data_IF_058894215518
#
_entry.id   IF_058894215518
#
_cell.length_a   1.000
_cell.length_b   1.000
_cell.length_c   1.000
_cell.angle_alpha   90.00
_cell.angle_beta   90.00
_cell.angle_gamma   90.00
#
_symmetry.space_group_name_H-M   'P 1'
#
loop_
_entity.id
_entity.type
_entity.pdbx_description
1 polymer ?
#
# COMPACT_ATOMS: atom_id res chain seq x y z
N UNK A 1 -14.13 -30.73 -50.32
CA UNK A 1 -13.91 -29.48 -50.70
C UNK A 1 -14.97 -28.77 -51.23
N UNK A 2 -15.41 -27.67 -49.84
CA UNK A 2 -14.33 -26.57 -49.87
C UNK A 2 -14.18 -26.48 -47.81
N UNK A 3 -12.95 -25.91 -47.78
CA UNK A 3 -12.71 -25.95 -46.84
C UNK A 3 -13.61 -23.98 -46.34
N UNK A 4 -14.16 -23.18 -45.39
CA UNK A 4 -14.41 -22.12 -45.05
C UNK A 4 -13.55 -21.66 -43.51
N UNK A 5 -12.31 -21.20 -43.82
CA UNK A 5 -11.39 -20.54 -43.19
C UNK A 5 -11.17 -19.38 -43.69
N UNK A 6 -10.79 -18.60 -42.75
CA UNK A 6 -10.66 -17.57 -42.24
C UNK A 6 -12.12 -15.89 -41.97
N UNK A 7 -12.47 -15.69 -41.15
CA UNK A 7 -11.44 -14.93 -40.16
C UNK A 7 -12.16 -14.33 -39.04
N UNK A 8 -11.46 -14.87 -37.96
CA UNK A 8 -12.28 -14.64 -36.63
C UNK A 8 -11.47 -12.79 -36.65
N UNK A 9 -12.45 -11.72 -36.88
CA UNK A 9 -11.74 -10.61 -36.92
C UNK A 9 -11.54 -10.24 -35.28
N UNK A 10 -10.01 -10.14 -35.59
CA UNK A 10 -9.24 -9.66 -34.28
C UNK A 10 -9.97 -8.11 -33.99
N UNK A 11 -11.06 -8.06 -33.31
CA UNK A 11 -11.83 -7.04 -32.95
C UNK A 11 -10.78 -6.11 -31.80
N UNK A 12 -10.30 -5.31 -32.48
CA UNK A 12 -9.14 -4.25 -32.41
C UNK A 12 -9.83 -3.49 -31.35
N UNK A 13 -9.80 -4.17 -29.38
CA UNK A 13 -10.51 -3.58 -28.52
C UNK A 13 -10.07 -2.10 -28.51
N UNK A 14 -10.93 -1.09 -28.77
CA UNK A 14 -10.83 0.07 -28.83
C UNK A 14 -9.68 0.42 -27.87
N UNK A 15 -8.92 1.20 -27.85
CA UNK A 15 -7.37 1.85 -27.02
C UNK A 15 -8.69 2.95 -26.30
N UNK A 16 -8.67 2.71 -24.98
CA UNK A 16 -9.31 3.13 -23.96
C UNK A 16 -8.33 4.18 -23.94
N UNK A 17 -8.84 5.74 -24.48
CA UNK A 17 -8.65 6.64 -23.78
C UNK A 17 -8.86 7.08 -22.06
N UNK A 18 -7.96 6.51 -21.43
CA UNK A 18 -8.38 7.11 -19.70
C UNK A 18 -8.31 8.82 -19.90
N UNK A 19 -9.60 9.33 -20.88
CA UNK A 19 -10.05 10.48 -20.43
C UNK A 19 -10.19 10.95 -19.63
N UNK A 20 -9.73 12.80 -18.91
CA UNK A 20 -9.36 13.36 -18.24
C UNK A 20 -10.24 13.26 -16.73
N UNK A 21 -9.86 12.16 -15.67
CA UNK A 21 -9.61 12.23 -14.54
C UNK A 21 -9.35 13.39 -13.65
N UNK A 22 -10.17 14.47 -13.30
CA UNK A 22 -9.51 15.30 -12.76
C UNK A 22 -8.86 15.26 -11.85
N UNK A 23 -7.43 16.12 -11.61
CA UNK A 23 -6.42 15.76 -10.79
C UNK A 23 -6.87 15.65 -9.40
N UNK A 24 -6.49 14.55 -8.69
CA UNK A 24 -7.25 14.07 -7.51
C UNK A 24 -6.66 15.02 -6.54
N UNK A 25 -6.01 15.92 -7.10
CA UNK A 25 -5.10 17.21 -5.82
C UNK A 25 -5.78 18.49 -6.16
N UNK A 26 -6.53 18.72 -7.68
CA UNK A 26 -7.48 19.58 -7.54
C UNK A 26 -8.96 19.36 -7.62
N UNK A 27 -9.11 18.59 -7.55
CA UNK A 27 -10.74 17.38 -6.91
C UNK A 27 -10.98 17.60 -6.02
N UNK A 28 -10.63 17.32 -5.13
CA UNK A 28 -10.33 17.18 -3.57
C UNK A 28 -9.81 18.33 -3.15
N UNK A 29 -10.84 19.11 -2.28
CA UNK A 29 -10.20 20.24 -1.19
C UNK A 29 -9.60 19.03 0.11
N UNK A 30 -8.73 19.69 0.97
CA UNK A 30 -7.58 19.23 1.65
C UNK A 30 -8.30 17.93 2.37
N UNK A 31 -9.17 18.48 3.38
CA UNK A 31 -9.76 17.49 4.58
C UNK A 31 -10.18 16.43 3.69
N UNK A 32 -11.30 16.74 2.67
CA UNK A 32 -11.43 15.14 2.30
C UNK A 32 -10.27 14.42 1.38
N UNK A 33 -9.28 15.12 0.76
CA UNK A 33 -8.03 14.46 -0.10
C UNK A 33 -7.42 13.45 1.40
N UNK A 34 -7.13 14.00 2.77
CA UNK A 34 -6.43 13.88 3.79
C UNK A 34 -7.25 12.30 4.18
N UNK A 35 -8.56 12.53 4.44
CA UNK A 35 -9.70 11.52 4.84
C UNK A 35 -9.53 10.39 4.09
N UNK A 36 -9.49 10.55 2.45
CA UNK A 36 -9.29 9.01 1.71
C UNK A 36 -8.13 8.66 1.43
N UNK A 37 -6.83 9.21 1.53
CA UNK A 37 -5.56 9.12 1.44
C UNK A 37 -5.07 8.76 2.23
N UNK A 38 -5.29 9.28 3.43
CA UNK A 38 -4.31 9.29 5.14
C UNK A 38 -3.63 10.57 4.90
N UNK A 39 -2.84 10.90 3.56
CA UNK A 39 -2.09 11.77 4.57
C UNK A 39 -2.46 13.35 3.43
N UNK A 40 -1.71 14.56 3.93
CA UNK A 40 -2.20 15.47 3.06
C UNK A 40 -1.59 15.46 1.68
N UNK A 41 -2.20 17.05 1.29
CA UNK A 41 -1.45 16.66 -0.46
C UNK A 41 0.06 17.13 -0.49
N UNK A 42 0.23 17.87 0.33
CA UNK A 42 1.46 18.54 0.94
C UNK A 42 2.87 17.06 1.26
N UNK A 43 2.11 16.57 2.05
CA UNK A 43 2.66 15.53 2.59
C UNK A 43 3.58 14.10 1.34
N UNK A 44 2.15 13.91 0.31
CA UNK A 44 2.54 13.25 -0.64
C UNK A 44 3.40 13.80 -1.59
N UNK A 45 3.38 15.01 -2.07
CA UNK A 45 4.14 15.44 -2.80
C UNK A 45 5.60 15.79 -2.77
N UNK A 46 5.97 16.27 -2.02
CA UNK A 46 7.41 17.30 -1.43
C UNK A 46 8.25 16.08 -0.40
N UNK A 47 7.11 14.61 0.42
CA UNK A 47 8.36 14.29 1.21
C UNK A 47 7.61 12.68 0.58
N UNK A 48 6.66 12.05 0.39
CA UNK A 48 6.09 10.77 -0.04
C UNK A 48 6.94 10.14 -1.25
N UNK A 49 6.34 11.27 -2.14
CA UNK A 49 6.66 11.03 -3.98
C UNK A 49 8.15 10.45 -3.97
N UNK A 50 9.24 12.15 -3.68
CA UNK A 50 10.65 11.82 -3.79
C UNK A 50 11.20 10.51 -3.59
N UNK A 51 10.65 10.19 -2.19
CA UNK A 51 11.40 8.91 -1.69
C UNK A 51 11.07 7.38 -3.14
N UNK A 52 10.08 7.40 -3.59
CA UNK A 52 9.96 6.23 -4.77
C UNK A 52 9.76 6.70 -6.03
N UNK A 53 9.67 7.89 -6.24
CA UNK A 53 9.66 7.93 -7.77
C UNK A 53 10.44 7.75 -8.85
N UNK A 54 11.75 7.29 -8.08
CA UNK A 54 12.26 6.79 -9.28
C UNK A 54 12.50 5.36 -9.50
N UNK A 55 11.90 4.84 -8.18
CA UNK A 55 11.33 3.33 -8.67
C UNK A 55 9.79 2.83 -9.70
N UNK A 56 9.32 4.02 -9.52
CA UNK A 56 7.44 3.89 -10.37
C UNK A 56 7.78 4.56 -11.57
N UNK A 57 9.18 5.09 -11.85
CA UNK A 57 9.39 6.01 -13.47
C UNK A 57 10.06 4.91 -13.99
N UNK A 58 8.79 3.66 -14.24
CA UNK A 58 9.30 2.56 -15.67
C UNK A 58 8.84 3.09 -16.83
N UNK A 59 10.01 3.07 -17.66
CA UNK A 59 9.74 3.25 -19.17
C UNK A 59 9.03 1.86 -19.83
N UNK A 60 7.68 1.74 -19.78
CA UNK A 60 7.25 1.44 -20.67
C UNK A 60 7.06 1.64 -21.76
N UNK A 61 7.12 0.98 -22.96
CA UNK A 61 7.00 1.00 -24.50
C UNK A 61 5.74 0.82 -24.94
N UNK A 62 4.83 0.29 -23.69
CA UNK A 62 3.85 -0.28 -24.30
C UNK A 62 2.70 1.09 -23.68
N UNK A 63 2.54 2.54 -24.48
CA UNK A 63 2.00 3.60 -24.67
C UNK A 63 1.12 4.01 -23.44
N UNK A 64 1.51 5.16 -23.13
CA UNK A 64 0.72 6.00 -21.82
C UNK A 64 1.13 5.08 -20.53
N UNK A 65 2.30 5.45 -19.85
CA UNK A 65 2.30 4.96 -18.82
C UNK A 65 1.75 5.73 -17.43
N UNK A 66 1.27 4.92 -16.53
CA UNK A 66 0.48 5.32 -15.26
C UNK A 66 1.46 6.22 -14.82
N UNK A 67 1.20 7.66 -14.22
CA UNK A 67 2.42 8.43 -13.72
C UNK A 67 2.64 8.15 -12.55
N UNK A 68 3.87 8.09 -12.23
CA UNK A 68 4.09 7.49 -10.37
C UNK A 68 3.35 8.34 -9.47
N UNK A 69 2.82 9.69 -9.58
CA UNK A 69 1.81 9.89 -8.83
C UNK A 69 0.36 9.40 -8.22
N UNK A 70 -0.05 8.96 -9.45
CA UNK A 70 -1.12 8.41 -9.63
C UNK A 70 -1.05 6.76 -9.13
N UNK A 71 0.17 5.99 -10.13
CA UNK A 71 0.96 5.17 -9.48
C UNK A 71 0.23 4.80 -7.60
N UNK A 72 1.58 5.79 -7.11
CA UNK A 72 1.00 6.18 -5.45
C UNK A 72 -0.11 6.54 -4.37
N UNK A 73 -1.26 7.52 -5.41
CA UNK A 73 -2.71 7.23 -4.97
C UNK A 73 -3.68 6.33 -5.02
N UNK A 74 -3.40 5.53 -5.90
CA UNK A 74 -3.87 4.21 -6.11
C UNK A 74 -3.22 3.49 -5.11
N UNK A 75 -2.16 3.22 -4.60
CA UNK A 75 -1.56 2.28 -3.46
C UNK A 75 -2.39 2.83 -2.40
N UNK A 76 -1.98 4.58 -2.07
CA UNK A 76 -2.29 4.84 -0.88
C UNK A 76 -4.14 4.89 -0.63
N UNK A 77 -4.96 5.11 -1.38
CA UNK A 77 -6.15 4.61 -1.43
C UNK A 77 -6.68 3.32 -0.81
N UNK A 78 -6.18 2.50 -2.05
CA UNK A 78 -6.37 0.70 -1.44
C UNK A 78 -6.28 0.69 0.29
N UNK A 79 -4.43 1.15 1.09
CA UNK A 79 -4.05 1.09 2.35
C UNK A 79 -5.05 1.45 2.85
N UNK A 80 -5.81 2.81 3.02
CA UNK A 80 -6.45 3.72 3.53
C UNK A 80 -8.16 2.80 3.83
N UNK A 81 -8.71 1.78 2.87
CA UNK A 81 -9.54 1.25 3.17
C UNK A 81 -9.82 0.36 3.30
N UNK A 82 -8.76 -0.87 2.80
CA UNK A 82 -8.74 -2.20 2.65
C UNK A 82 -9.53 -2.79 1.87
N UNK A 83 -10.41 -2.04 0.66
CA UNK A 83 -11.63 -2.54 0.17
C UNK A 83 -10.74 -2.74 -0.89
N UNK A 84 -11.58 -4.01 -1.67
CA UNK A 84 -11.28 -4.56 -2.84
C UNK A 84 -10.75 -3.92 -4.08
N UNK A 85 -9.50 -3.78 -4.95
CA UNK A 85 -8.94 -3.59 -6.00
C UNK A 85 -9.33 -3.19 -7.28
N UNK A 86 -11.24 -4.03 -7.51
CA UNK A 86 -11.69 -3.52 -8.07
C UNK A 86 -12.22 -2.35 -8.27
N UNK A 87 -12.52 -2.14 -6.61
CA UNK A 87 -13.63 -0.91 -6.26
C UNK A 87 -12.63 0.17 -6.30
N UNK A 88 -11.39 0.09 -5.72
CA UNK A 88 -10.52 1.10 -6.02
C UNK A 88 -9.94 1.38 -7.51
N UNK A 89 -9.87 0.52 -8.78
CA UNK A 89 -9.60 0.84 -10.06
C UNK A 89 -10.63 1.05 -10.64
N UNK A 90 -11.88 1.32 -10.27
CA UNK A 90 -13.45 1.40 -10.65
C UNK A 90 -13.54 3.07 -10.77
N UNK A 91 -13.51 3.52 -9.35
CA UNK A 91 -13.12 5.13 -9.21
C UNK A 91 -12.60 5.79 -10.06
N UNK A 92 -11.49 4.82 -11.11
CA UNK A 92 -10.70 5.73 -11.93
C UNK A 92 -10.12 4.98 -12.62
N UNK A 93 -11.29 4.56 -13.36
CA UNK A 93 -11.07 3.37 -14.66
C UNK A 93 -9.73 2.72 -14.76
N UNK A 94 -9.53 2.42 -13.87
CA UNK A 94 -7.93 1.75 -14.15
C UNK A 94 -8.13 0.21 -13.64
N UNK A 95 -8.00 -0.43 -15.08
CA UNK A 95 -8.75 -2.18 -14.52
C UNK A 95 -7.85 -2.23 -13.34
N UNK A 96 -8.12 -3.23 -12.85
CA UNK A 96 -7.97 -4.47 -11.85
C UNK A 96 -6.54 -4.91 -11.83
N UNK A 97 -5.80 -5.01 -13.12
CA UNK A 97 -4.49 -6.13 -13.04
C UNK A 97 -3.55 -4.58 -13.02
N UNK A 98 -3.73 -3.24 -13.78
CA UNK A 98 -3.33 -1.84 -13.74
C UNK A 98 -3.01 -1.78 -11.93
N UNK A 99 -3.87 -1.85 -11.23
CA UNK A 99 -4.16 -1.56 -9.65
C UNK A 99 -3.27 -2.11 -9.01
N UNK A 100 -3.36 -3.70 -9.13
CA UNK A 100 -2.59 -4.93 -8.72
C UNK A 100 -1.10 -4.78 -9.19
N UNK A 101 -0.80 -4.26 -9.87
CA UNK A 101 0.79 -3.92 -10.51
C UNK A 101 0.88 -2.55 -9.67
N UNK A 102 0.10 -1.74 -9.86
CA UNK A 102 0.71 -0.28 -9.17
C UNK A 102 0.80 -0.65 -7.48
N UNK A 103 0.17 -1.36 -6.96
CA UNK A 103 -0.10 -1.35 -5.46
C UNK A 103 1.23 -2.17 -5.41
N UNK A 104 1.30 -3.33 -5.72
CA UNK A 104 2.90 -4.11 -5.89
C UNK A 104 4.30 -3.09 -5.88
N UNK A 105 4.54 -2.31 -6.92
CA UNK A 105 5.79 -1.58 -7.48
C UNK A 105 6.00 -0.42 -6.38
N UNK A 106 4.52 0.04 -5.76
CA UNK A 106 4.86 1.04 -4.29
C UNK A 106 4.94 0.29 -3.29
N UNK A 107 4.01 -0.86 -3.00
CA UNK A 107 4.69 -1.41 -1.74
C UNK A 107 6.34 -2.14 -1.96
N UNK A 108 6.35 -2.45 -3.17
CA UNK A 108 8.22 -2.95 -3.06
C UNK A 108 9.34 -1.78 -2.75
N UNK A 109 8.96 -0.58 -2.99
CA UNK A 109 9.53 0.60 -3.60
C UNK A 109 9.46 1.33 -1.76
N UNK A 110 8.48 1.07 -1.52
CA UNK A 110 8.52 1.60 0.23
C UNK A 110 8.78 0.54 1.22
N UNK A 111 8.80 -0.91 0.88
CA UNK A 111 9.87 -1.87 1.22
C UNK A 111 11.54 -2.19 1.39
N UNK A 112 11.85 -1.15 0.22
CA UNK A 112 13.30 -1.32 0.03
C UNK A 112 14.36 -0.05 0.97
N UNK A 113 12.88 1.03 1.49
CA UNK A 113 13.13 1.91 1.89
C UNK A 113 13.13 1.95 3.70
N UNK A 114 12.41 1.49 3.83
CA UNK A 114 12.08 1.05 5.10
C UNK A 114 12.98 0.65 6.08
N UNK A 115 14.15 -0.09 6.15
CA UNK A 115 15.66 0.31 6.77
C UNK A 115 15.78 1.75 7.01
N UNK A 116 15.55 2.79 6.08
CA UNK A 116 16.01 3.87 6.04
C UNK A 116 15.06 4.61 7.65
N UNK A 117 14.37 4.77 7.61
CA UNK A 117 13.24 5.11 8.58
C UNK A 117 12.68 4.34 9.66
N UNK A 118 12.84 3.10 9.91
CA UNK A 118 12.12 2.20 10.73
C UNK A 118 14.07 1.83 11.23
N UNK A 119 14.26 1.93 12.43
CA UNK A 119 15.25 1.40 12.92
C UNK A 119 14.95 1.46 14.20
N UNK A 120 15.34 0.01 15.08
CA UNK A 120 15.63 0.22 16.74
C UNK A 120 17.10 0.94 17.02
N UNK A 121 16.86 1.37 17.94
CA UNK A 121 18.03 2.18 18.94
C UNK A 121 19.36 0.91 18.70
N UNK A 122 20.30 0.67 18.43
CA UNK A 122 21.64 0.22 18.01
C UNK A 122 22.72 0.65 19.23
N UNK A 123 22.54 2.05 19.76
CA UNK A 123 23.20 2.37 20.93
C UNK A 123 23.10 2.01 22.24
N UNK A 124 23.65 1.67 23.11
CA UNK A 124 23.34 1.61 24.65
C UNK A 124 22.42 3.22 24.83
N UNK A 125 23.25 4.58 24.50
CA UNK A 125 22.72 5.89 24.66
C UNK A 125 21.50 6.05 23.82
N UNK A 126 21.11 5.47 22.76
CA UNK A 126 19.70 5.86 22.34
C UNK A 126 19.03 4.97 22.87
N UNK A 127 19.08 3.38 23.46
CA UNK A 127 18.32 2.96 24.17
C UNK A 127 18.31 3.49 25.79
N UNK A 128 18.91 4.59 26.39
CA UNK A 128 18.68 4.93 27.45
C UNK A 128 18.03 6.17 27.44
N UNK A 129 18.36 6.66 26.40
CA UNK A 129 17.47 7.87 26.11
C UNK A 129 16.22 7.45 25.82
N UNK A 130 15.42 6.63 25.11
CA UNK A 130 14.43 6.18 24.85
C UNK A 130 13.71 5.50 26.30
N UNK A 131 14.45 4.90 26.89
CA UNK A 131 13.79 4.40 28.36
C UNK A 131 13.85 5.68 29.35
N UNK A 132 14.08 6.49 29.14
CA UNK A 132 14.04 8.09 29.67
C UNK A 132 12.65 8.42 29.40
N UNK A 133 12.51 8.89 28.16
CA UNK A 133 11.49 9.40 27.31
C UNK A 133 10.07 8.82 27.89
N UNK A 134 10.02 6.80 27.81
CA UNK A 134 8.58 6.57 28.06
C UNK A 134 8.71 6.51 29.58
N UNK A 135 9.37 6.40 30.80
CA UNK A 135 9.37 6.55 32.10
C UNK A 135 9.39 8.27 32.22
N UNK A 136 9.51 9.19 31.58
CA UNK A 136 8.41 11.03 31.52
C UNK A 136 7.10 10.88 30.76
N UNK A 137 6.62 9.33 30.27
CA UNK A 137 5.48 9.96 30.00
C UNK A 137 4.74 8.99 30.32
N UNK A 138 4.72 8.05 31.21
CA UNK A 138 3.68 7.26 32.01
C UNK A 138 4.25 6.30 33.11
N UNK A 139 5.93 6.89 33.67
CA UNK A 139 6.76 6.32 34.48
C UNK A 139 6.95 4.82 34.52
N UNK A 140 7.07 4.29 33.04
CA UNK A 140 7.07 3.24 33.20
C UNK A 140 8.52 2.15 32.15
N UNK A 141 9.11 1.74 33.13
CA UNK A 141 10.68 1.91 33.26
C UNK A 141 11.10 0.54 32.43
N UNK A 142 12.23 0.93 31.36
CA UNK A 142 13.37 -0.11 31.04
C UNK A 142 12.74 -0.31 29.61
N UNK A 143 11.93 0.45 28.93
CA UNK A 143 11.26 0.42 27.93
C UNK A 143 12.17 0.98 26.64
N UNK A 144 12.93 -0.05 26.30
CA UNK A 144 13.81 0.81 25.10
C UNK A 144 13.05 1.01 23.61
N UNK A 145 12.39 0.09 23.34
CA UNK A 145 11.30 0.23 22.30
C UNK A 145 10.15 -0.10 22.19
N UNK A 146 9.19 0.40 21.27
CA UNK A 146 7.45 -0.31 21.45
C UNK A 146 7.65 -0.65 19.62
N UNK A 147 6.87 -1.69 19.61
CA UNK A 147 6.73 -2.55 18.44
C UNK A 147 5.33 -3.35 18.40
N UNK A 148 4.21 -2.33 17.24
CA UNK A 148 3.28 -3.07 17.21
C UNK A 148 2.55 -4.08 16.76
N UNK A 149 2.00 -4.58 17.42
CA UNK A 149 1.16 -6.06 16.21
C UNK A 149 0.25 -6.51 15.48
N UNK A 150 -0.07 -6.53 14.38
CA UNK A 150 -1.38 -6.82 13.83
C UNK A 150 -1.99 -8.18 14.06
N UNK A 151 -3.25 -8.90 14.46
CA UNK A 151 -3.19 -10.01 14.27
C UNK A 151 -4.37 -10.06 12.72
N UNK A 152 -3.79 -10.83 11.70
CA UNK A 152 -3.60 -10.92 10.46
C UNK A 152 -5.29 -12.20 10.68
N UNK A 153 -6.29 -12.43 10.63
CA UNK A 153 -7.54 -13.48 11.01
C UNK A 153 -7.06 -14.53 9.45
N UNK A 154 -6.82 -15.74 9.77
CA UNK A 154 -6.53 -17.33 8.74
C UNK A 154 -7.91 -17.74 8.95
N UNK A 155 -7.98 -18.55 8.14
CA UNK A 155 -8.63 -20.09 8.28
C UNK A 155 -7.92 -20.73 9.12
N UNK A 156 -8.84 -21.75 10.10
CA UNK A 156 -7.88 -22.30 10.84
C UNK A 156 -7.74 -23.22 10.15
N UNK A 157 -5.81 -23.19 10.50
CA UNK A 157 -5.02 -24.00 10.23
C UNK A 157 -5.12 -25.85 10.18
N UNK A 158 -5.64 -25.88 10.98
CA UNK A 158 -5.57 -27.34 11.16
C UNK A 158 -6.57 -27.96 12.82
N UNK A 159 -6.81 -28.74 12.90
CA UNK A 159 -8.16 -29.58 14.13
C UNK A 159 -6.57 -29.93 14.96
N UNK A 160 -5.35 -30.23 14.62
CA UNK A 160 -4.21 -30.45 15.58
C UNK A 160 -3.67 -28.72 16.16
N UNK A 161 -3.69 -28.07 15.25
CA UNK A 161 -2.58 -26.78 15.50
C UNK A 161 -2.94 -25.84 15.79
N UNK A 162 -4.61 -25.76 15.20
CA UNK A 162 -5.39 -24.42 15.17
C UNK A 162 -5.63 -23.34 16.40
N UNK A 163 -5.52 -24.42 17.69
CA UNK A 163 -5.68 -23.64 19.07
C UNK A 163 -4.44 -22.90 19.04
N UNK A 164 -3.47 -22.96 18.56
CA UNK A 164 -1.89 -22.15 18.46
C UNK A 164 -2.84 -20.46 17.99
N UNK A 165 -3.63 -21.07 17.14
CA UNK A 165 -3.52 -19.72 15.97
C UNK A 165 -4.93 -18.93 17.06
N UNK A 166 -5.46 -19.33 17.98
CA UNK A 166 -6.85 -18.68 18.69
C UNK A 166 -6.75 -17.90 19.27
N UNK A 167 -7.24 -16.80 18.68
CA UNK A 167 -7.28 -15.58 19.89
C UNK A 167 -8.29 -15.34 20.75
N UNK A 168 -7.83 -14.22 21.85
CA UNK A 168 -8.75 -14.28 22.91
C UNK A 168 -10.60 -13.58 22.23
N UNK A 169 -10.70 -13.04 21.13
CA UNK A 169 -11.50 -12.84 20.41
C UNK A 169 -12.50 -13.86 19.68
N UNK A 170 -11.68 -15.44 19.84
CA UNK A 170 -12.19 -16.22 19.22
C UNK A 170 -11.73 -17.25 18.10
N UNK A 171 -11.17 -16.09 17.16
CA UNK A 171 -11.08 -16.04 15.22
C UNK A 171 -9.76 -16.60 16.11
N UNK A 172 -9.40 -17.19 14.29
CA UNK A 172 -7.94 -17.63 14.46
C UNK A 172 -7.37 -16.24 13.63
N UNK A 173 -5.89 -16.24 14.14
CA UNK A 173 -5.25 -15.16 13.22
C UNK A 173 -3.28 -15.32 13.33
N UNK A 174 -2.46 -14.77 12.80
CA UNK A 174 -1.53 -14.52 12.75
C UNK A 174 -1.15 -13.40 13.52
N UNK A 175 -0.45 -13.25 14.42
CA UNK A 175 0.44 -12.32 15.31
C UNK A 175 1.63 -12.00 14.02
N UNK A 176 0.92 -10.60 13.38
CA UNK A 176 2.25 -9.99 12.40
C UNK A 176 2.90 -9.00 13.25
N UNK A 177 4.15 -9.18 13.73
CA UNK A 177 5.02 -7.98 14.54
C UNK A 177 5.87 -6.80 12.96
N UNK A 178 4.88 -5.67 12.90
CA UNK A 178 5.29 -4.83 11.92
C UNK A 178 6.49 -4.06 13.04
N UNK A 179 7.52 -4.28 12.75
CA UNK A 179 8.98 -3.39 12.84
C UNK A 179 8.87 -2.00 11.85
#
# INVERSE_FOLDING_TARGET
MELIDTEDAYIKLPKRYIQDYSNPFEFFYEKAFKKRFKFSKEAIMYYILPIIEDNLAKNSNRGLPVSPILQLLMALRFYATGNYQAVTGDLRGFSQPTVCRCIKAVSTAFAEKLHEYVQFPKTLEGQQNNIKKFYEIAEFPNVAACIDGTLINIVNPSKVIGEIFRTRKGSFSLNILVI
#
